data_IF_203400258562
#
_entry.id   IF_203400258562
#
_cell.length_a   1.000
_cell.length_b   1.000
_cell.length_c   1.000
_cell.angle_alpha   90.00
_cell.angle_beta   90.00
_cell.angle_gamma   90.00
#
_symmetry.space_group_name_H-M   'P 1'
#
loop_
_entity.id
_entity.type
_entity.pdbx_description
1 polymer ?
#
# COMPACT_ATOMS: atom_id res chain seq x y z
N UNK A 1 -2.01 18.59 13.48
CA UNK A 1 -2.86 17.01 12.88
C UNK A 1 -2.73 16.51 14.21
N UNK A 2 -3.96 16.29 14.34
CA UNK A 2 -4.63 15.69 15.75
C UNK A 2 -4.41 14.01 15.09
N UNK A 3 -3.17 13.16 15.96
CA UNK A 3 -3.06 11.87 16.16
C UNK A 3 -4.10 11.50 16.63
N UNK A 4 -5.48 10.47 15.92
CA UNK A 4 -6.06 10.16 16.18
C UNK A 4 -5.96 8.99 16.82
N UNK A 5 -6.55 8.63 18.67
CA UNK A 5 -6.27 7.92 19.45
C UNK A 5 -6.35 6.18 18.80
N UNK A 6 -5.67 5.64 18.78
CA UNK A 6 -5.95 4.22 18.22
C UNK A 6 -6.94 3.54 18.65
N UNK A 7 -7.94 2.81 17.56
CA UNK A 7 -9.15 2.58 18.52
C UNK A 7 -9.02 1.18 19.83
N UNK A 8 -9.80 1.36 20.53
CA UNK A 8 -9.52 0.41 21.51
C UNK A 8 -10.04 -0.93 21.49
N UNK A 9 -11.10 -0.95 20.54
CA UNK A 9 -11.54 -2.16 19.91
C UNK A 9 -12.47 -2.01 18.39
N UNK A 10 -12.68 -3.30 17.72
CA UNK A 10 -13.32 -3.18 16.50
C UNK A 10 -14.92 -2.63 16.10
N UNK A 11 -15.78 -2.67 17.26
CA UNK A 11 -17.04 -1.71 17.60
C UNK A 11 -16.42 -0.27 17.47
N UNK A 12 -15.78 -0.08 17.78
CA UNK A 12 -15.33 1.53 18.10
C UNK A 12 -14.92 2.30 16.67
N UNK A 13 -14.13 1.34 16.15
CA UNK A 13 -13.91 1.66 14.80
C UNK A 13 -14.75 1.68 13.97
N UNK A 14 -15.09 0.69 13.59
CA UNK A 14 -16.71 0.55 12.68
C UNK A 14 -17.32 1.99 13.31
N UNK A 15 -17.84 2.40 14.27
CA UNK A 15 -18.67 3.25 14.32
C UNK A 15 -17.92 5.08 14.03
N UNK A 16 -16.83 4.57 14.48
CA UNK A 16 -16.18 6.15 14.03
C UNK A 16 -15.61 6.28 12.70
N UNK A 17 -15.67 5.17 11.50
CA UNK A 17 -15.83 5.02 10.43
C UNK A 17 -16.78 4.88 9.59
N UNK A 18 -18.19 5.15 10.62
CA UNK A 18 -19.36 4.94 9.43
C UNK A 18 -20.43 4.12 9.51
N UNK A 19 -19.41 2.85 9.60
CA UNK A 19 -20.05 1.54 8.93
C UNK A 19 -21.42 0.91 10.06
N UNK A 20 -22.30 0.47 9.15
CA UNK A 20 -23.62 -0.36 10.25
C UNK A 20 -23.32 -1.48 9.27
N UNK A 21 -23.06 -2.27 10.23
CA UNK A 21 -22.86 -4.27 10.26
C UNK A 21 -24.12 -4.59 10.38
N UNK A 22 -24.90 -5.73 9.97
CA UNK A 22 -25.31 -6.44 10.25
C UNK A 22 -24.19 -7.21 11.86
N UNK A 23 -25.20 -8.19 12.61
CA UNK A 23 -24.45 -8.75 14.18
C UNK A 23 -23.70 -9.41 13.59
N UNK A 24 -23.84 -10.61 12.37
CA UNK A 24 -22.94 -11.65 11.41
C UNK A 24 -21.85 -11.00 11.30
N UNK A 25 -21.91 -10.04 10.40
CA UNK A 25 -20.95 -9.40 9.82
C UNK A 25 -19.74 -8.28 10.79
N UNK A 26 -20.71 -7.91 11.76
CA UNK A 26 -19.73 -7.12 12.86
C UNK A 26 -19.13 -8.81 13.68
N UNK A 27 -19.23 -9.26 13.94
CA UNK A 27 -18.27 -10.69 14.64
C UNK A 27 -17.09 -10.50 13.62
N UNK A 28 -17.46 -11.49 12.02
CA UNK A 28 -16.63 -11.51 11.51
C UNK A 28 -16.27 -10.11 11.18
N UNK A 29 -16.15 -9.35 11.23
CA UNK A 29 -15.26 -7.68 11.25
C UNK A 29 -14.15 -8.39 12.49
N UNK A 30 -14.54 -8.13 14.10
CA UNK A 30 -14.04 -8.13 15.19
C UNK A 30 -13.32 -9.09 14.91
N UNK A 31 -13.30 -10.29 14.53
CA UNK A 31 -12.47 -10.81 14.21
C UNK A 31 -11.28 -11.05 13.22
N UNK A 32 -11.44 -10.44 12.09
CA UNK A 32 -10.53 -10.00 11.08
C UNK A 32 -9.63 -8.58 12.02
N UNK A 33 -10.25 -7.91 12.43
CA UNK A 33 -9.67 -6.79 12.88
C UNK A 33 -8.45 -6.35 14.09
N UNK A 34 -8.43 -8.21 15.01
CA UNK A 34 -7.74 -8.68 15.86
C UNK A 34 -6.53 -9.22 14.65
N UNK A 35 -6.63 -9.79 13.78
CA UNK A 35 -5.80 -10.47 13.13
C UNK A 35 -4.91 -9.32 12.34
N UNK A 36 -5.66 -8.47 11.72
CA UNK A 36 -5.24 -7.17 11.05
C UNK A 36 -4.23 -6.57 11.96
N UNK A 37 -4.55 -6.30 13.56
CA UNK A 37 -3.71 -5.57 14.36
C UNK A 37 -2.36 -6.21 14.30
N UNK A 38 -2.55 -7.70 14.59
CA UNK A 38 -1.30 -8.46 14.65
C UNK A 38 -0.31 -8.65 13.67
N UNK A 39 -1.13 -9.00 12.38
CA UNK A 39 -0.22 -9.20 11.15
C UNK A 39 0.43 -7.77 10.76
N UNK A 40 -0.24 -6.43 11.13
CA UNK A 40 0.54 -5.32 11.01
C UNK A 40 0.53 -4.19 12.29
N UNK A 41 1.57 -5.04 13.32
CA UNK A 41 2.46 -4.64 14.51
C UNK A 41 2.80 -3.34 14.23
N UNK A 42 3.78 -3.28 13.20
CA UNK A 42 5.01 -2.14 13.18
C UNK A 42 4.38 -0.79 12.72
N UNK A 43 4.88 0.47 12.91
CA UNK A 43 4.63 1.34 12.80
C UNK A 43 4.46 1.65 11.85
N UNK A 44 5.72 1.43 11.25
CA UNK A 44 5.45 1.26 9.47
C UNK A 44 4.25 0.93 8.16
N UNK A 45 3.68 0.20 8.95
CA UNK A 45 2.74 -0.74 8.46
C UNK A 45 1.74 -0.68 8.88
N UNK A 46 1.35 0.40 9.75
CA UNK A 46 0.44 1.13 9.92
C UNK A 46 -0.75 1.77 8.74
N UNK A 47 -0.35 2.53 8.13
CA UNK A 47 -1.39 2.05 6.64
C UNK A 47 -1.91 1.54 6.34
N UNK A 48 -1.33 0.61 6.09
CA UNK A 48 -1.29 -0.98 5.14
C UNK A 48 -2.32 -1.79 6.12
N UNK A 49 -2.31 -1.50 7.82
CA UNK A 49 -3.26 -1.82 8.23
C UNK A 49 -4.70 -1.44 8.23
N UNK A 50 -4.67 0.33 8.59
CA UNK A 50 -6.08 1.01 8.21
C UNK A 50 -6.60 0.93 7.07
N UNK A 51 -5.83 0.92 6.08
CA UNK A 51 -6.48 0.41 4.37
C UNK A 51 -7.28 -0.83 4.36
N UNK A 52 -6.05 -2.09 4.88
CA UNK A 52 -7.46 -3.04 5.15
C UNK A 52 -8.11 -3.74 6.44
N UNK A 53 -8.64 -2.45 7.06
CA UNK A 53 -9.48 -2.66 8.31
C UNK A 53 -10.69 -2.06 7.16
N UNK A 54 -10.35 -1.10 6.60
CA UNK A 54 -10.98 -0.51 5.77
C UNK A 54 -11.75 -1.22 4.44
N UNK A 55 -10.85 -1.76 4.13
CA UNK A 55 -11.41 -2.67 2.50
C UNK A 55 -12.85 -3.98 3.31
N UNK A 56 -11.96 -4.42 4.42
CA UNK A 56 -12.89 -5.87 5.23
C UNK A 56 -14.45 -4.79 5.68
N UNK A 57 -14.03 -3.64 6.16
CA UNK A 57 -15.23 -3.00 6.33
C UNK A 57 -16.27 -3.24 5.25
N UNK A 58 -16.04 -2.35 4.38
CA UNK A 58 -16.31 -2.37 2.72
C UNK A 58 -17.18 -3.29 2.53
N UNK A 59 -16.26 -4.23 2.65
CA UNK A 59 -16.75 -6.07 1.74
C UNK A 59 -17.29 -6.19 2.28
N UNK A 60 -17.61 -6.49 4.03
CA UNK A 60 -18.68 -6.94 4.87
C UNK A 60 -19.80 -6.23 4.66
N UNK A 61 -20.13 -4.50 4.10
CA UNK A 61 -21.13 -3.82 4.08
C UNK A 61 -21.64 -4.25 2.49
N UNK A 62 -20.82 -4.74 1.90
CA UNK A 62 -21.45 -5.46 0.33
C UNK A 62 -20.93 -4.23 -0.31
N UNK A 63 -20.12 -2.96 -0.12
CA UNK A 63 -20.06 -2.19 -1.12
C UNK A 63 -18.30 -2.23 -1.74
N UNK A 64 -17.67 -3.66 -1.66
CA UNK A 64 -16.71 -3.67 -1.92
C UNK A 64 -16.69 -4.93 -2.62
N UNK A 65 -15.88 -5.38 -3.89
CA UNK A 65 -16.21 -7.09 -4.25
C UNK A 65 -14.32 -7.17 -4.09
N UNK A 66 -14.50 -8.27 -4.88
CA UNK A 66 -12.71 -9.19 -4.55
C UNK A 66 -12.43 -8.32 -6.07
N UNK A 67 -13.25 -8.45 -7.12
CA UNK A 67 -13.29 -7.70 -8.53
C UNK A 67 -12.52 -6.63 -7.98
N UNK A 68 -13.54 -5.45 -7.65
CA UNK A 68 -12.95 -4.54 -7.37
C UNK A 68 -11.70 -4.01 -6.77
N UNK A 69 -11.33 -4.62 -5.77
CA UNK A 69 -10.13 -5.13 -5.30
C UNK A 69 -9.24 -5.56 -6.32
N UNK A 70 -9.17 -6.72 -6.58
CA UNK A 70 -8.67 -6.49 -8.07
C UNK A 70 -8.08 -5.64 -8.84
N UNK A 71 -8.80 -4.67 -9.42
CA UNK A 71 -8.76 -3.65 -10.46
C UNK A 71 -7.98 -2.67 -10.30
N UNK A 72 -8.03 -2.34 -8.45
CA UNK A 72 -7.80 -1.37 -8.00
C UNK A 72 -6.04 -1.55 -7.75
N UNK A 73 -6.06 -2.69 -7.45
CA UNK A 73 -4.40 -3.29 -7.25
C UNK A 73 -3.85 -3.40 -8.65
N UNK A 74 -4.41 -3.65 -10.03
CA UNK A 74 -4.18 -3.51 -11.18
C UNK A 74 -3.60 -2.61 -11.37
N UNK A 75 -4.17 -1.37 -11.33
CA UNK A 75 -4.27 0.17 -11.48
C UNK A 75 -2.98 0.64 -10.96
N UNK A 76 -2.64 0.26 -9.74
CA UNK A 76 -1.62 0.71 -8.85
C UNK A 76 -0.26 0.05 -9.26
N UNK A 77 -0.30 -1.06 -9.75
CA UNK A 77 0.84 -1.71 -10.72
C UNK A 77 1.44 -1.30 -11.98
N UNK A 78 0.19 -0.96 -12.66
CA UNK A 78 0.21 -0.01 -13.86
C UNK A 78 0.73 1.21 -13.91
N UNK A 79 0.84 1.99 -12.55
CA UNK A 79 1.09 3.34 -12.14
C UNK A 79 2.69 2.82 -12.18
N UNK A 80 2.58 2.23 -11.08
CA UNK A 80 4.21 1.47 -10.35
C UNK A 80 5.00 1.39 -11.41
N UNK A 81 4.60 0.68 -12.95
CA UNK A 81 5.78 0.57 -13.71
C UNK A 81 5.61 1.17 -14.99
N UNK A 82 4.91 2.36 -15.14
CA UNK A 82 4.82 3.13 -15.85
C UNK A 82 5.91 4.28 -15.36
N UNK A 83 5.79 4.57 -14.13
CA UNK A 83 6.80 5.00 -12.85
C UNK A 83 8.18 4.67 -13.07
N UNK A 84 8.42 3.29 -13.25
CA UNK A 84 9.63 2.79 -13.49
C UNK A 84 10.28 2.70 -14.60
N UNK A 85 9.27 3.20 -15.83
CA UNK A 85 9.65 2.76 -17.06
C UNK A 85 10.48 4.12 -17.33
N UNK A 86 9.62 5.51 -16.89
CA UNK A 86 10.01 6.37 -16.47
C UNK A 86 11.47 7.00 -15.58
N UNK A 87 11.60 6.32 -14.70
CA UNK A 87 12.82 6.69 -13.74
C UNK A 87 14.22 6.07 -14.59
N UNK A 88 13.74 4.75 -15.17
CA UNK A 88 14.58 4.22 -16.18
C UNK A 88 15.42 5.26 -17.14
N UNK A 89 14.42 5.52 -18.15
CA UNK A 89 14.60 6.13 -19.24
C UNK A 89 15.53 7.74 -18.78
N UNK A 90 15.19 8.25 -18.00
CA UNK A 90 15.70 9.63 -17.33
C UNK A 90 16.75 8.86 -16.52
N UNK A 91 17.08 8.03 -16.09
CA UNK A 91 18.43 7.44 -15.63
C UNK A 91 19.69 7.00 -16.39
N UNK A 92 18.70 6.60 -17.34
CA UNK A 92 19.95 6.31 -18.36
C UNK A 92 20.78 7.36 -19.21
N UNK A 93 19.30 8.39 -19.49
CA UNK A 93 20.18 9.68 -20.59
C UNK A 93 21.39 10.53 -19.05
N UNK A 94 20.73 10.37 -18.32
CA UNK A 94 21.40 11.46 -17.30
C UNK A 94 22.96 10.72 -16.70
N UNK A 95 22.91 9.33 -17.02
CA UNK A 95 24.15 8.79 -17.02
C UNK A 95 25.09 9.39 -17.99
N UNK A 96 24.47 9.10 -19.51
CA UNK A 96 24.95 9.59 -20.44
C UNK A 96 25.60 11.40 -20.31
N UNK A 97 24.89 12.20 -19.79
CA UNK A 97 25.09 13.23 -19.24
C UNK A 97 25.94 13.86 -18.12
N UNK A 98 26.77 11.97 -18.14
CA UNK A 98 28.11 12.09 -16.86
C UNK A 98 26.96 12.05 -15.04
N UNK A 99 26.41 11.91 -15.18
CA UNK A 99 25.62 11.27 -13.58
C UNK A 99 26.02 9.99 -13.24
N UNK A 100 26.93 9.94 -12.13
CA UNK A 100 27.23 8.61 -11.51
C UNK A 100 26.15 7.47 -11.66
N UNK A 101 26.38 6.33 -10.98
CA UNK A 101 25.56 5.13 -11.26
C UNK A 101 25.04 5.43 -9.69
N UNK A 102 26.02 5.65 -8.58
CA UNK A 102 25.56 5.96 -7.31
C UNK A 102 24.54 7.27 -7.47
N UNK A 103 25.16 8.33 -7.87
CA UNK A 103 24.27 9.88 -8.17
C UNK A 103 22.63 9.15 -8.44
N UNK A 104 23.09 7.89 -9.84
CA UNK A 104 21.38 7.67 -10.65
C UNK A 104 20.29 6.61 -9.61
N UNK A 105 21.41 6.29 -9.11
CA UNK A 105 20.33 5.21 -8.23
C UNK A 105 19.92 5.76 -6.83
N UNK A 106 20.35 7.17 -6.16
CA UNK A 106 19.98 7.87 -5.33
C UNK A 106 18.66 8.88 -5.89
N UNK A 107 19.12 9.27 -7.20
CA UNK A 107 17.85 10.01 -7.44
C UNK A 107 16.82 9.41 -7.97
N UNK A 108 16.88 8.36 -8.54
CA UNK A 108 15.81 7.42 -9.03
C UNK A 108 14.80 6.70 -7.97
N UNK A 109 15.94 6.61 -6.67
CA UNK A 109 15.00 5.93 -5.44
C UNK A 109 15.25 4.50 -5.86
N UNK A 110 16.08 3.76 -6.49
CA UNK A 110 16.09 2.35 -6.40
C UNK A 110 17.16 1.76 -6.40
N UNK A 111 17.11 0.40 -6.28
CA UNK A 111 18.16 -0.31 -5.65
C UNK A 111 19.26 -0.19 -6.83
N UNK A 112 20.81 -0.68 -5.97
CA UNK A 112 21.78 -0.15 -7.52
C UNK A 112 22.28 -1.70 -8.27
N UNK A 113 21.45 -2.69 -8.23
CA UNK A 113 21.03 -3.99 -8.98
C UNK A 113 19.79 -3.35 -10.09
N UNK A 114 19.22 -3.09 -9.36
CA UNK A 114 17.73 -2.43 -10.42
C UNK A 114 19.25 -1.42 -11.44
N UNK A 115 19.79 -0.14 -11.40
CA UNK A 115 20.34 0.33 -12.33
C UNK A 115 21.26 -0.37 -12.65
N UNK A 116 22.07 -1.14 -12.32
CA UNK A 116 22.93 -2.36 -13.30
C UNK A 116 22.16 -2.88 -14.30
N UNK A 117 20.70 -3.91 -14.03
CA UNK A 117 19.89 -4.29 -14.67
C UNK A 117 19.61 -3.27 -15.72
N UNK A 118 19.29 -1.99 -15.80
CA UNK A 118 18.92 -1.20 -16.85
C UNK A 118 20.16 -0.80 -17.72
N UNK A 119 21.03 -0.90 -17.54
CA UNK A 119 22.43 -0.95 -18.16
C UNK A 119 22.70 -2.22 -18.84
N UNK A 120 22.22 -3.21 -18.73
CA UNK A 120 22.22 -4.28 -18.77
C UNK A 120 23.42 -4.60 -18.14
N UNK A 121 24.17 -5.41 -17.13
CA UNK A 121 25.08 -5.58 -16.21
C UNK A 121 24.86 -6.47 -15.30
N UNK A 122 25.12 -7.63 -15.12
CA UNK A 122 24.84 -9.05 -14.06
C UNK A 122 25.53 -8.12 -12.85
#
# INVERSE_FOLDING_TARGET
MTMATAPTNATGWLRENGFKLSRAASVRFADTFNDLVERYADPAEYPMRDAAMMAAARYLAEELTLEDAGQALERARSRADTGMAVARVVALLSMEDGLSEHGAQRAARVDRMTVRRWRGKR
#
